data_IF_411561341027
#
_entry.id   IF_411561341027
#
_cell.length_a   1.000
_cell.length_b   1.000
_cell.length_c   1.000
_cell.angle_alpha   90.00
_cell.angle_beta   90.00
_cell.angle_gamma   90.00
#
_symmetry.space_group_name_H-M   'P 1'
#
loop_
_entity.id
_entity.type
_entity.pdbx_description
1 polymer ?
#
# COMPACT_ATOMS: atom_id res chain seq x y z
N UNK A 1 -25.46 17.00 5.05
CA UNK A 1 -24.23 17.13 4.56
C UNK A 1 -23.37 16.07 5.57
N UNK A 2 -23.31 14.49 5.69
CA UNK A 2 -22.67 13.84 6.41
C UNK A 2 -21.33 13.94 6.23
N UNK A 3 -20.33 14.55 7.14
CA UNK A 3 -19.06 14.44 7.16
C UNK A 3 -18.66 12.76 6.85
N UNK A 4 -18.73 12.39 5.43
CA UNK A 4 -17.95 11.13 5.04
C UNK A 4 -16.75 11.00 5.68
N UNK A 5 -15.64 11.68 6.59
CA UNK A 5 -14.28 11.42 6.93
C UNK A 5 -13.48 11.54 5.70
N UNK A 6 -14.31 11.29 4.23
CA UNK A 6 -13.21 11.49 3.11
C UNK A 6 -11.81 12.40 3.52
N UNK A 7 -11.89 13.89 4.02
CA UNK A 7 -10.75 14.89 4.30
C UNK A 7 -9.46 14.46 4.90
N UNK A 8 -10.36 13.88 6.04
CA UNK A 8 -9.21 13.07 6.86
C UNK A 8 -8.06 12.04 6.01
N UNK A 9 -8.99 10.73 5.04
CA UNK A 9 -8.96 9.43 4.67
C UNK A 9 -7.92 10.08 3.35
N UNK A 10 -8.42 10.76 2.35
CA UNK A 10 -7.26 11.47 1.38
C UNK A 10 -6.48 12.08 1.69
N UNK A 11 -6.47 12.70 3.35
CA UNK A 11 -5.09 13.55 3.82
C UNK A 11 -3.98 12.57 4.07
N UNK A 12 -4.06 10.95 4.59
CA UNK A 12 -3.89 10.28 5.32
C UNK A 12 -3.13 8.95 4.24
N UNK A 13 -4.10 8.81 3.01
CA UNK A 13 -4.14 7.96 2.50
C UNK A 13 -2.62 6.98 1.70
N UNK A 14 -1.76 8.06 2.01
CA UNK A 14 -0.78 8.06 1.02
C UNK A 14 0.70 7.41 2.60
N UNK A 15 0.58 8.18 3.27
CA UNK A 15 1.28 7.45 4.95
C UNK A 15 0.65 6.44 5.34
N UNK A 16 -0.50 6.00 4.84
CA UNK A 16 -0.95 4.76 4.91
C UNK A 16 -0.47 3.48 4.20
N UNK A 17 -0.84 3.90 3.23
CA UNK A 17 -0.01 2.84 1.96
C UNK A 17 1.43 2.49 2.32
N UNK A 18 1.89 3.53 2.40
CA UNK A 18 3.97 3.55 3.06
C UNK A 18 3.86 3.00 4.06
N UNK A 19 2.87 2.11 5.24
CA UNK A 19 3.70 2.33 6.53
C UNK A 19 4.03 3.05 7.66
N UNK A 20 3.52 4.44 7.21
CA UNK A 20 4.13 5.64 7.96
C UNK A 20 3.12 5.74 9.25
N UNK A 21 1.70 4.78 9.52
CA UNK A 21 1.26 5.44 10.72
C UNK A 21 1.31 4.06 10.78
N UNK A 22 0.68 4.72 12.57
CA UNK A 22 0.95 3.51 13.41
C UNK A 22 -0.88 2.79 13.67
N UNK A 23 -0.67 1.98 14.43
CA UNK A 23 -2.03 0.95 14.51
C UNK A 23 -3.69 1.77 14.41
N UNK A 24 -3.43 2.76 15.40
CA UNK A 24 -4.20 3.31 15.73
C UNK A 24 -4.60 4.26 14.99
N UNK A 25 -4.15 4.89 13.79
CA UNK A 25 -4.32 6.33 13.27
C UNK A 25 -4.20 5.40 12.09
N UNK A 26 -4.18 4.22 11.70
CA UNK A 26 -4.29 3.55 10.00
C UNK A 26 -5.46 2.87 10.41
N UNK A 27 -6.08 2.68 11.24
CA UNK A 27 -7.32 1.62 11.98
C UNK A 27 -8.65 2.34 10.79
N UNK A 28 -8.85 3.68 11.69
CA UNK A 28 -9.91 4.38 10.99
C UNK A 28 -10.34 4.37 9.40
N UNK A 29 -9.00 4.49 8.93
CA UNK A 29 -8.77 5.37 7.53
C UNK A 29 -9.33 3.90 6.70
N UNK A 30 -8.54 2.67 7.22
CA UNK A 30 -8.82 1.52 6.54
C UNK A 30 -10.72 1.18 6.50
N UNK A 31 -11.08 1.39 7.86
CA UNK A 31 -12.22 0.97 7.59
C UNK A 31 -13.44 2.00 7.21
N UNK A 32 -12.62 3.25 6.65
CA UNK A 32 -13.44 4.18 5.80
C UNK A 32 -13.14 3.78 4.34
N UNK A 33 -12.29 3.00 3.62
CA UNK A 33 -11.77 2.56 2.18
C UNK A 33 -12.58 1.67 2.55
N UNK A 34 -12.89 0.79 3.54
CA UNK A 34 -13.99 -0.01 2.99
C UNK A 34 -15.49 -0.15 2.57
N UNK A 35 -15.91 1.28 2.36
CA UNK A 35 -16.86 1.94 2.96
C UNK A 35 -17.29 3.24 1.77
N UNK A 36 -16.22 3.56 0.99
CA UNK A 36 -16.00 4.65 0.27
C UNK A 36 -15.47 4.37 -1.36
N UNK A 37 -16.52 4.39 -2.05
CA UNK A 37 -15.57 4.16 -3.57
C UNK A 37 -15.02 5.39 -3.59
N UNK A 38 -15.07 6.69 -3.68
CA UNK A 38 -14.18 7.60 -3.96
C UNK A 38 -12.50 7.47 -3.45
N UNK A 39 -12.89 7.28 -2.10
CA UNK A 39 -11.49 7.19 -1.37
C UNK A 39 -10.75 5.65 -1.94
N UNK A 40 -11.49 4.55 -2.09
CA UNK A 40 -10.88 3.77 -2.84
C UNK A 40 -10.24 3.72 -4.44
N UNK A 41 -11.04 4.64 -5.02
CA UNK A 41 -10.74 5.36 -6.32
C UNK A 41 -8.87 6.08 -6.06
N UNK A 42 -9.03 6.86 -4.62
CA UNK A 42 -7.53 7.66 -4.72
C UNK A 42 -6.10 6.51 -4.06
N UNK A 43 -7.23 5.61 -3.35
CA UNK A 43 -6.03 4.65 -2.77
C UNK A 43 -5.22 3.79 -3.76
N UNK A 44 -6.38 3.37 -4.89
CA UNK A 44 -5.97 3.06 -6.41
C UNK A 44 -4.46 3.50 -7.08
N UNK A 45 -5.13 5.25 -6.49
CA UNK A 45 -4.11 5.62 -8.10
C UNK A 45 -2.66 6.23 -7.33
N UNK A 46 -3.06 6.29 -5.74
CA UNK A 46 -1.69 6.52 -5.15
C UNK A 46 -1.23 4.63 -4.82
N UNK A 47 -1.18 3.69 -4.77
CA UNK A 47 -0.89 2.23 -5.32
C UNK A 47 -0.02 2.48 -6.56
N UNK A 48 -0.73 2.84 -7.36
CA UNK A 48 -0.11 2.94 -8.87
C UNK A 48 1.03 4.00 -9.25
N UNK A 49 0.58 4.92 -8.27
CA UNK A 49 2.21 5.71 -8.48
C UNK A 49 3.33 5.44 -7.58
N UNK A 50 3.18 4.57 -6.91
CA UNK A 50 4.04 4.07 -5.91
C UNK A 50 4.61 2.54 -6.62
N UNK A 51 3.60 2.13 -7.11
CA UNK A 51 4.24 0.81 -7.97
C UNK A 51 5.02 1.31 -9.10
N UNK A 52 4.51 2.66 -10.18
CA UNK A 52 5.78 3.48 -11.13
C UNK A 52 7.13 3.52 -10.54
N UNK A 53 7.05 4.01 -9.56
CA UNK A 53 8.18 4.39 -8.83
C UNK A 53 9.25 3.02 -8.52
N UNK A 54 8.55 2.27 -8.23
CA UNK A 54 9.61 0.80 -8.02
C UNK A 54 9.94 0.31 -8.76
N UNK A 55 9.12 -0.11 -10.07
CA UNK A 55 9.47 -0.49 -11.10
C UNK A 55 10.61 0.37 -11.71
N UNK A 56 10.70 1.29 -11.68
CA UNK A 56 11.61 2.87 -12.35
C UNK A 56 13.02 2.01 -11.51
N UNK A 57 12.56 1.94 -10.88
CA UNK A 57 13.85 1.71 -9.27
C UNK A 57 14.40 -0.17 -9.46
N UNK A 58 13.41 -0.91 -9.63
CA UNK A 58 13.73 -2.10 -10.29
C UNK A 58 14.35 -2.44 -11.50
N UNK A 59 14.06 -1.96 -12.41
CA UNK A 59 15.31 -2.03 -13.77
C UNK A 59 17.15 -2.02 -13.21
N UNK A 60 17.35 -1.05 -12.22
CA UNK A 60 18.35 -1.23 -11.60
C UNK A 60 18.71 -2.37 -10.41
N UNK A 61 17.66 -3.10 -10.50
CA UNK A 61 17.81 -4.10 -9.18
C UNK A 61 18.00 -5.79 -9.68
N UNK A 62 18.25 -5.82 -11.45
CA UNK A 62 18.59 -6.86 -11.66
C UNK A 62 19.51 -7.95 -11.41
N UNK A 63 19.55 -8.94 -10.34
CA UNK A 63 20.35 -9.25 -9.71
C UNK A 63 20.55 -9.11 -8.30
N UNK A 64 19.91 -8.29 -7.62
CA UNK A 64 20.28 -8.24 -6.04
C UNK A 64 19.48 -8.91 -5.35
N UNK A 65 18.54 -9.96 -5.36
CA UNK A 65 18.03 -11.35 -4.42
C UNK A 65 18.55 -11.80 -4.76
N UNK A 66 19.17 -12.52 -3.59
CA UNK A 66 19.98 -13.89 -3.18
C UNK A 66 19.26 -15.05 -3.92
N UNK A 67 19.63 -16.10 -4.71
CA UNK A 67 18.51 -17.39 -5.41
C UNK A 67 17.85 -18.55 -3.93
N UNK A 68 19.07 -18.64 -2.92
CA UNK A 68 18.75 -19.41 -1.91
C UNK A 68 17.47 -18.56 -1.00
N UNK A 69 17.98 -17.20 -0.55
CA UNK A 69 16.43 -16.95 0.19
C UNK A 69 15.04 -17.21 -0.83
N UNK A 70 15.01 -17.13 -2.29
CA UNK A 70 14.14 -16.77 -3.14
C UNK A 70 13.59 -18.59 -2.77
N UNK A 71 13.85 -19.40 -2.98
CA UNK A 71 14.14 -20.81 -2.87
C UNK A 71 13.43 -21.49 -0.81
N UNK A 72 14.18 -20.54 -0.49
CA UNK A 72 13.32 -20.66 1.01
C UNK A 72 12.06 -20.03 1.15
N UNK A 73 12.22 -19.34 0.38
CA UNK A 73 10.46 -18.15 1.01
C UNK A 73 9.73 -19.48 0.04
N UNK A 74 10.01 -19.74 -1.17
CA UNK A 74 9.07 -20.82 -1.99
C UNK A 74 8.79 -22.18 -1.04
N UNK A 75 9.98 -22.74 -0.59
CA UNK A 75 9.29 -23.89 0.25
C UNK A 75 8.78 -24.02 1.54
N UNK A 76 8.44 -22.47 2.21
CA UNK A 76 7.68 -21.80 3.21
C UNK A 76 6.42 -21.49 2.82
N UNK A 77 6.05 -21.83 1.38
CA UNK A 77 4.40 -21.05 1.25
C UNK A 77 3.76 -22.46 1.57
N UNK A 78 2.63 -22.30 2.10
CA UNK A 78 1.65 -23.06 2.10
C UNK A 78 0.66 -23.74 1.03
N UNK A 79 0.75 -25.73 0.74
CA UNK A 79 0.14 -26.01 -0.45
C UNK A 79 -1.10 -25.59 -0.55
#
# INVERSE_FOLDING_TARGET
MSDCGCDKAKANIYELLRGELCAEESAPIREHLEHCADCQGEESVCARLTDAVRRACEEEREGAAPADLRDAILRGLPV
#
